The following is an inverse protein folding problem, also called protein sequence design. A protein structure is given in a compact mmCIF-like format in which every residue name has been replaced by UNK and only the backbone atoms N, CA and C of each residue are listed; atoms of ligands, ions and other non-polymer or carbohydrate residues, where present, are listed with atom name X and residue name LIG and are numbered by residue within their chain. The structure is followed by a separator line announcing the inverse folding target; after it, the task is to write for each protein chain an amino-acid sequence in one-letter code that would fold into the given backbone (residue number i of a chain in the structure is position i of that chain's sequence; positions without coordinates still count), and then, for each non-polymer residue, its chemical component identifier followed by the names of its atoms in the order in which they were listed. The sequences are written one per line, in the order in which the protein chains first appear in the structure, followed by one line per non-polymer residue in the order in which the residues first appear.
data_IF_416578426720
#
_entry.id   IF_416578426720
#
_cell.length_a   1.000
_cell.length_b   1.000
_cell.length_c   1.000
_cell.angle_alpha   90.00
_cell.angle_beta   90.00
_cell.angle_gamma   90.00
#
_symmetry.space_group_name_H-M   'P 1'
#
loop_
_entity.id
_entity.type
_entity.pdbx_description
1 polymer ?
#
# COMPACT_ATOMS: atom_id res chain seq x y z
N UNK A 1 -15.36 -22.94 27.31
CA UNK A 1 -13.95 -22.73 26.79
C UNK A 1 -13.27 -21.03 26.96
N UNK A 2 -12.25 -21.00 27.55
CA UNK A 2 -12.00 -19.43 27.19
C UNK A 2 -11.14 -19.10 26.16
N UNK A 3 -12.20 -18.51 25.89
CA UNK A 3 -11.85 -17.54 25.01
C UNK A 3 -9.98 -17.32 24.57
N UNK A 4 -9.11 -17.95 23.87
CA UNK A 4 -7.93 -17.63 23.81
C UNK A 4 -7.54 -16.00 23.88
N UNK A 5 -7.00 -15.16 24.61
CA UNK A 5 -6.61 -13.73 24.35
C UNK A 5 -6.24 -13.85 22.98
N UNK A 6 -6.76 -12.73 22.49
CA UNK A 6 -6.00 -12.38 20.73
C UNK A 6 -5.20 -12.15 20.66
N UNK A 7 -4.03 -12.37 20.03
CA UNK A 7 -2.43 -12.48 19.65
C UNK A 7 -2.54 -11.53 18.60
N UNK A 8 -1.73 -10.44 19.06
CA UNK A 8 -1.38 -9.32 17.18
C UNK A 8 0.21 -10.12 16.48
N UNK A 9 0.28 -10.14 15.38
CA UNK A 9 1.29 -10.41 14.75
C UNK A 9 1.53 -9.53 14.01
N UNK A 10 2.89 -9.13 13.86
CA UNK A 10 3.01 -8.37 12.70
C UNK A 10 4.83 -8.54 12.29
N UNK A 11 5.31 -8.01 11.46
CA UNK A 11 6.96 -8.02 10.99
C UNK A 11 7.55 -7.02 10.35
N UNK A 12 8.57 -6.49 11.07
CA UNK A 12 8.96 -5.50 10.93
C UNK A 12 10.66 -5.93 10.72
N UNK A 13 11.32 -4.34 9.83
CA UNK A 13 12.32 -4.65 8.95
C UNK A 13 13.50 -3.83 9.97
N UNK A 14 14.36 -4.51 10.37
CA UNK A 14 15.50 -3.67 11.02
C UNK A 14 16.46 -2.47 9.85
N UNK A 15 16.62 -3.10 8.63
CA UNK A 15 16.95 -2.29 7.56
C UNK A 15 16.69 -0.14 7.62
N UNK A 16 17.91 0.32 7.32
CA UNK A 16 17.60 1.66 7.48
C UNK A 16 16.99 2.00 5.78
N UNK A 17 16.79 0.93 4.73
CA UNK A 17 16.35 1.14 3.78
C UNK A 17 15.06 0.35 3.61
N UNK A 18 14.15 0.69 2.50
CA UNK A 18 13.17 -0.39 2.29
C UNK A 18 13.97 -1.70 1.24
N UNK A 19 13.20 -2.81 1.83
CA UNK A 19 14.11 -3.98 1.68
C UNK A 19 15.75 -4.67 2.18
N UNK A 20 16.10 -3.80 2.70
CA UNK A 20 17.30 -4.11 3.67
C UNK A 20 16.82 -4.25 4.79
N UNK A 21 17.95 -4.95 5.63
CA UNK A 21 18.00 -5.60 6.69
C UNK A 21 16.81 -6.80 6.89
N UNK A 22 16.91 -7.59 8.48
CA UNK A 22 16.01 -8.48 8.81
C UNK A 22 14.89 -8.09 8.53
N UNK A 23 13.49 -9.14 8.71
CA UNK A 23 12.50 -8.99 9.01
C UNK A 23 12.11 -9.89 10.45
N UNK A 24 11.99 -8.99 11.10
CA UNK A 24 11.69 -9.49 12.49
C UNK A 24 10.16 -9.72 12.62
N UNK A 25 9.87 -10.89 12.95
CA UNK A 25 8.81 -11.44 13.21
C UNK A 25 7.65 -11.47 14.83
N UNK A 26 6.87 -10.49 15.23
CA UNK A 26 6.89 -10.27 16.43
C UNK A 26 5.44 -10.59 16.89
N UNK A 27 5.14 -10.91 18.25
CA UNK A 27 3.65 -11.34 18.49
C UNK A 27 3.33 -10.07 19.79
N UNK A 28 2.51 -9.79 19.93
CA UNK A 28 1.75 -9.04 21.31
C UNK A 28 0.73 -9.76 21.91
N UNK A 29 0.60 -9.89 22.98
CA UNK A 29 -0.65 -10.46 23.75
C UNK A 29 -1.42 -9.15 24.79
N UNK A 30 -1.07 -8.34 24.72
CA UNK A 30 -1.50 -7.01 25.44
C UNK A 30 -2.24 -5.77 24.87
N UNK A 31 -2.60 -6.60 23.18
CA UNK A 31 -2.77 -4.94 22.20
C UNK A 31 -2.09 -4.30 21.78
N UNK A 32 -0.96 -4.63 21.43
CA UNK A 32 0.62 -4.56 20.91
C UNK A 32 1.21 -3.09 21.90
N UNK A 33 0.94 -3.09 23.28
CA UNK A 33 1.49 -2.37 24.14
C UNK A 33 2.80 -2.64 24.48
N UNK A 34 3.23 -4.08 24.36
CA UNK A 34 4.59 -5.28 24.21
C UNK A 34 4.43 -5.84 23.36
N UNK A 35 5.90 -6.43 22.61
CA UNK A 35 6.01 -6.91 21.74
C UNK A 35 7.14 -8.17 22.12
N UNK A 36 7.03 -9.14 21.39
CA UNK A 36 8.14 -10.60 21.48
C UNK A 36 8.47 -10.68 19.96
N UNK A 37 9.80 -11.03 19.99
CA UNK A 37 10.20 -11.34 18.65
C UNK A 37 10.65 -13.16 19.01
N UNK A 38 9.67 -13.41 17.60
CA UNK A 38 9.15 -15.05 17.97
C UNK A 38 9.81 -15.77 16.69
N UNK A 39 10.83 -14.92 15.77
CA UNK A 39 11.05 -15.15 14.94
C UNK A 39 11.86 -14.38 13.88
N UNK A 40 12.55 -14.59 12.95
CA UNK A 40 13.00 -14.08 11.49
C UNK A 40 13.03 -14.23 10.38
N UNK A 41 12.35 -13.40 9.34
CA UNK A 41 12.24 -13.74 8.10
C UNK A 41 13.51 -13.49 7.18
N UNK A 42 13.78 -13.68 6.78
CA UNK A 42 15.51 -13.19 6.22
C UNK A 42 15.64 -13.69 4.60
N UNK A 43 14.39 -13.98 4.05
CA UNK A 43 14.46 -14.87 2.84
C UNK A 43 15.24 -14.10 1.94
N UNK A 44 15.67 -14.52 1.39
CA UNK A 44 16.90 -14.31 0.00
C UNK A 44 17.24 -15.73 -1.08
N UNK A 45 17.54 -15.26 -2.02
CA UNK A 45 17.71 -16.42 -3.37
C UNK A 45 18.62 -15.67 -4.20
N UNK A 46 19.93 -16.02 -4.59
CA UNK A 46 20.58 -15.70 -5.49
C UNK A 46 19.84 -16.29 -7.02
N UNK A 47 19.91 -15.55 -7.73
CA UNK A 47 19.48 -16.06 -9.62
C UNK A 47 19.82 -15.26 -10.77
N UNK A 48 21.01 -16.23 -10.84
CA UNK A 48 21.78 -15.66 -11.45
C UNK A 48 22.95 -14.40 -11.20
N UNK A 49 22.83 -12.88 -11.49
CA UNK A 49 23.41 -12.08 -11.36
C UNK A 49 22.23 -11.20 -10.84
N UNK A 50 21.70 -11.75 -10.43
CA UNK A 50 19.88 -11.05 -9.73
C UNK A 50 20.24 -11.72 -8.57
N UNK A 51 19.43 -10.87 -7.24
CA UNK A 51 18.90 -11.50 -5.96
C UNK A 51 17.56 -10.88 -5.81
N UNK A 52 16.61 -11.97 -5.47
CA UNK A 52 15.24 -12.04 -5.23
C UNK A 52 15.63 -12.14 -3.60
N UNK A 53 14.44 -11.33 -3.07
CA UNK A 53 13.95 -10.78 -1.83
C UNK A 53 12.65 -10.93 -1.78
N UNK A 54 12.11 -10.80 -0.55
CA UNK A 54 11.05 -10.65 0.06
C UNK A 54 10.68 -9.30 0.61
N UNK A 55 9.56 -8.54 0.70
CA UNK A 55 9.05 -7.56 1.39
C UNK A 55 8.63 -8.25 2.92
N UNK A 56 8.32 -7.09 3.49
CA UNK A 56 7.90 -7.55 4.85
C UNK A 56 6.34 -7.97 4.75
N UNK A 57 5.57 -8.10 3.97
CA UNK A 57 4.33 -8.62 3.52
C UNK A 57 3.36 -8.06 4.26
N UNK A 58 2.14 -8.74 4.29
CA UNK A 58 0.59 -8.02 4.40
C UNK A 58 -0.10 -9.53 5.50
N UNK A 59 -0.24 -9.55 6.39
CA UNK A 59 -1.06 -10.68 7.40
C UNK A 59 -3.07 -10.23 7.29
N UNK A 60 -3.58 -10.88 6.57
CA UNK A 60 -5.11 -10.79 6.45
C UNK A 60 -5.88 -12.25 7.46
N UNK A 61 -6.52 -11.42 8.41
CA UNK A 61 -7.42 -13.08 9.04
C UNK A 61 -8.36 -13.01 7.96
N UNK A 62 -9.18 -14.12 7.66
CA UNK A 62 -10.15 -14.13 6.97
C UNK A 62 -11.05 -14.57 8.01
N UNK A 63 -11.90 -13.54 8.14
CA UNK A 63 -13.26 -13.51 9.17
C UNK A 63 -13.88 -14.66 8.79
N UNK A 64 -14.51 -14.97 8.20
CA UNK A 64 -15.26 -16.59 7.47
C UNK A 64 -14.65 -18.05 8.22
N UNK A 65 -13.77 -18.21 8.35
CA UNK A 65 -12.66 -19.05 8.42
C UNK A 65 -11.39 -19.69 9.53
N UNK A 66 -11.41 -17.97 9.90
CA UNK A 66 -10.06 -18.12 10.88
C UNK A 66 -8.65 -17.80 10.51
N UNK A 67 -8.57 -18.55 9.20
CA UNK A 67 -6.92 -18.63 8.24
C UNK A 67 -6.58 -17.02 8.29
N UNK A 68 -5.12 -17.20 8.41
CA UNK A 68 -4.22 -16.35 8.53
C UNK A 68 -3.90 -16.15 7.03
N UNK A 69 -3.78 -15.45 6.56
CA UNK A 69 -3.22 -15.33 4.91
C UNK A 69 -2.03 -14.06 4.87
N UNK A 70 -1.10 -14.56 4.28
CA UNK A 70 0.15 -13.82 4.36
C UNK A 70 0.37 -12.97 2.63
N UNK A 71 0.71 -12.11 2.58
CA UNK A 71 0.96 -11.68 1.03
C UNK A 71 2.19 -11.17 1.13
N UNK A 72 2.74 -10.96 0.38
CA UNK A 72 4.36 -10.23 0.11
C UNK A 72 4.22 -10.12 -1.61
N UNK A 73 4.98 -9.09 -1.26
CA UNK A 73 6.02 -9.22 -2.89
C UNK A 73 7.23 -9.74 -2.82
N UNK A 74 7.75 -10.30 -4.13
CA UNK A 74 8.80 -11.28 -4.34
C UNK A 74 9.32 -10.27 -5.61
N UNK A 75 10.34 -9.25 -5.02
CA UNK A 75 11.38 -8.45 -6.15
C UNK A 75 12.59 -9.31 -6.40
N UNK A 76 13.23 -8.98 -7.59
CA UNK A 76 14.44 -9.37 -8.15
C UNK A 76 14.86 -7.77 -8.03
N UNK A 77 16.30 -7.95 -7.77
CA UNK A 77 17.34 -7.00 -7.66
C UNK A 77 18.36 -7.04 -9.34
N UNK A 78 19.02 -6.37 -9.34
CA UNK A 78 20.27 -5.92 -9.82
C UNK A 78 21.35 -6.27 -9.04
N UNK A 79 22.93 -6.28 -9.93
CA UNK A 79 24.16 -6.35 -8.92
C UNK A 79 24.09 -4.87 -7.97
N UNK A 80 23.67 -3.56 -8.66
CA UNK A 80 24.07 -3.02 -8.52
C UNK A 80 22.75 -2.30 -7.12
N UNK A 81 22.23 -2.92 -7.22
CA UNK A 81 21.30 -2.74 -5.34
C UNK A 81 19.81 -1.94 -5.49
N UNK A 82 19.31 -1.86 -4.73
CA UNK A 82 17.47 -1.28 -4.55
C UNK A 82 17.46 -0.31 -5.08
N UNK A 83 18.43 0.96 -5.43
CA UNK A 83 17.62 2.49 -5.43
C UNK A 83 18.18 2.92 -7.00
N UNK A 84 19.10 1.84 -7.57
CA UNK A 84 19.26 2.52 -8.91
C UNK A 84 17.93 2.31 -9.81
N UNK A 85 16.86 1.62 -8.93
CA UNK A 85 15.84 0.81 -9.67
C UNK A 85 14.57 2.28 -9.25
N UNK A 86 14.65 3.24 -8.91
CA UNK A 86 14.09 4.01 -8.58
C UNK A 86 14.31 5.40 -9.82
N UNK A 87 14.67 5.25 -10.44
CA UNK A 87 15.21 6.68 -11.44
C UNK A 87 15.68 6.16 -12.59
N UNK A 88 16.16 6.73 -13.73
CA UNK A 88 17.59 6.28 -13.81
C UNK A 88 18.62 5.91 -13.41
N UNK A 89 19.41 5.09 -13.23
CA UNK A 89 20.78 5.11 -12.36
C UNK A 89 21.79 6.20 -12.65
N UNK A 90 22.04 6.75 -12.02
CA UNK A 90 23.42 7.65 -12.25
C UNK A 90 24.12 7.65 -13.23
N UNK A 91 24.12 6.87 -14.19
CA UNK A 91 24.73 6.29 -15.61
C UNK A 91 23.45 5.87 -16.66
N UNK A 92 21.74 6.51 -16.18
CA UNK A 92 21.08 6.34 -17.09
C UNK A 92 20.51 4.88 -17.44
N UNK A 93 20.84 4.42 -16.63
CA UNK A 93 20.26 3.00 -16.99
C UNK A 93 18.94 2.54 -16.44
N UNK A 94 17.91 1.98 -17.73
CA UNK A 94 16.29 2.05 -16.90
C UNK A 94 16.10 0.90 -15.76
N UNK A 95 15.26 1.52 -15.35
CA UNK A 95 14.51 0.84 -14.13
C UNK A 95 14.50 -0.84 -14.61
N UNK A 96 14.38 -1.41 -15.86
CA UNK A 96 13.71 -2.32 -16.30
C UNK A 96 14.76 -3.99 -15.72
N UNK A 97 15.94 -3.82 -14.69
CA UNK A 97 16.20 -4.41 -13.94
C UNK A 97 15.75 -5.06 -12.97
N UNK A 98 14.37 -4.23 -12.59
CA UNK A 98 13.02 -5.00 -11.70
C UNK A 98 12.31 -5.50 -12.18
N UNK A 99 12.39 -7.11 -11.46
CA UNK A 99 11.21 -7.80 -11.70
C UNK A 99 10.60 -8.52 -10.62
N UNK A 100 9.19 -8.96 -10.37
CA UNK A 100 8.56 -9.41 -9.53
C UNK A 100 7.68 -10.03 -9.40
N UNK A 101 6.69 -10.99 -8.64
CA UNK A 101 6.09 -11.40 -8.36
C UNK A 101 5.28 -11.33 -7.03
N UNK A 102 3.78 -11.25 -6.70
CA UNK A 102 3.05 -11.40 -5.68
C UNK A 102 3.18 -12.94 -5.56
N UNK A 103 3.20 -13.15 -3.93
CA UNK A 103 3.51 -14.60 -3.50
C UNK A 103 2.22 -14.32 -1.89
N UNK A 104 1.89 -15.94 -1.98
CA UNK A 104 0.91 -16.06 -0.57
C UNK A 104 1.29 -17.00 0.00
N UNK A 105 0.78 -17.03 1.36
CA UNK A 105 0.58 -18.79 1.85
C UNK A 105 -0.67 -18.30 3.22
N UNK A 106 -0.82 -19.55 3.64
CA UNK A 106 -1.92 -19.57 4.52
C UNK A 106 -1.48 -20.52 5.77
N UNK A 107 -1.99 -20.00 6.97
CA UNK A 107 -2.10 -20.52 8.24
C UNK A 107 -3.51 -21.01 8.57
N UNK A 108 -3.90 -22.24 9.36
CA UNK A 108 -4.65 -22.44 9.72
C UNK A 108 -5.03 -23.16 11.33
N UNK A 109 -3.90 -22.68 11.51
CA UNK A 109 -3.62 -22.75 12.85
C UNK A 109 -2.69 -21.48 13.67
N UNK A 110 -3.14 -20.44 13.46
CA UNK A 110 -2.61 -18.93 13.86
C UNK A 110 -1.27 -18.64 13.72
N UNK A 111 -0.59 -19.08 12.65
CA UNK A 111 0.32 -18.96 12.15
C UNK A 111 1.79 -20.00 12.67
N UNK A 112 0.80 -21.22 13.55
CA UNK A 112 2.17 -21.88 13.70
C UNK A 112 2.63 -22.83 12.49
N UNK A 113 1.71 -23.21 12.18
CA UNK A 113 2.01 -23.84 10.25
C UNK A 113 1.72 -23.45 9.16
N UNK A 114 2.57 -23.48 8.19
CA UNK A 114 2.34 -22.87 6.80
C UNK A 114 2.16 -23.33 5.27
N UNK A 115 0.89 -23.03 4.88
CA UNK A 115 1.18 -23.82 3.73
C UNK A 115 2.41 -23.79 2.81
N UNK A 116 2.77 -24.21 1.75
CA UNK A 116 3.89 -23.78 0.70
C UNK A 116 3.65 -22.34 0.24
N UNK A 117 4.48 -21.69 -0.02
CA UNK A 117 4.24 -20.55 -0.41
C UNK A 117 3.94 -20.51 -2.42
N UNK A 118 2.72 -20.04 -2.40
CA UNK A 118 2.09 -19.46 -3.95
C UNK A 118 2.40 -18.47 -4.63
N UNK A 119 2.70 -18.27 -5.92
CA UNK A 119 2.25 -17.36 -6.76
C UNK A 119 0.71 -17.04 -6.76
N UNK A 120 0.67 -15.44 -6.75
CA UNK A 120 -0.87 -15.18 -7.17
C UNK A 120 -1.23 -15.14 -8.53
N UNK A 121 -1.58 -16.08 -9.27
CA UNK A 121 -1.92 -16.14 -10.56
C UNK A 121 -3.17 -15.88 -11.35
N UNK A 122 -3.54 -15.45 -11.97
CA UNK A 122 -4.83 -14.71 -12.63
C UNK A 122 -5.64 -16.04 -12.91
N UNK A 123 -6.46 -16.51 -13.01
CA UNK A 123 -7.05 -17.76 -12.94
C UNK A 123 -7.47 -17.25 -14.82
N UNK A 124 -7.30 -18.25 -15.59
CA UNK A 124 -7.43 -18.25 -17.05
C UNK A 124 -6.34 -19.26 -17.97
N UNK A 125 -6.70 -19.58 -18.88
CA UNK A 125 -6.09 -20.53 -19.67
C UNK A 125 -4.11 -19.78 -20.17
N UNK A 126 -4.74 -18.45 -20.22
CA UNK A 126 -4.02 -17.13 -20.55
C UNK A 126 -2.61 -17.20 -20.08
N UNK A 127 -3.03 -17.32 -18.08
CA UNK A 127 -2.19 -16.76 -17.48
C UNK A 127 -1.34 -17.97 -16.65
N UNK A 128 0.07 -17.82 -16.61
CA UNK A 128 1.07 -18.61 -15.86
C UNK A 128 2.03 -17.77 -15.17
N UNK A 129 3.06 -18.97 -14.19
CA UNK A 129 4.57 -17.91 -13.46
C UNK A 129 5.12 -17.02 -13.90
N UNK A 130 4.65 -16.92 -15.63
CA UNK A 130 5.55 -15.52 -16.25
C UNK A 130 4.35 -14.44 -16.62
N UNK A 131 3.17 -14.83 -17.52
CA UNK A 131 2.30 -13.76 -17.56
C UNK A 131 1.27 -14.57 -16.32
N UNK A 132 1.58 -13.91 -14.86
CA UNK A 132 0.75 -14.45 -14.20
C UNK A 132 -0.53 -13.49 -13.89
N UNK A 133 -0.45 -12.22 -14.66
CA UNK A 133 -1.82 -11.19 -14.44
C UNK A 133 -1.91 -10.25 -15.70
N UNK A 134 -3.19 -9.88 -15.88
CA UNK A 134 -3.00 -8.91 -17.43
C UNK A 134 -2.49 -7.41 -16.78
N UNK A 135 -1.34 -7.44 -18.21
CA UNK A 135 -0.58 -6.53 -18.06
C UNK A 135 0.87 -6.57 -17.17
N UNK A 136 0.49 -7.99 -16.29
CA UNK A 136 1.92 -8.31 -15.66
C UNK A 136 2.74 -9.41 -15.86
N UNK A 137 4.14 -9.26 -16.58
CA UNK A 137 5.11 -10.63 -16.76
C UNK A 137 6.19 -10.39 -16.33
N UNK A 138 6.03 -11.26 -15.54
CA UNK A 138 7.74 -11.63 -14.65
C UNK A 138 9.00 -11.31 -16.26
N UNK A 139 10.17 -10.58 -15.58
CA UNK A 139 10.50 -10.60 -16.07
C UNK A 139 10.77 -9.32 -17.10
N UNK A 140 9.60 -8.48 -17.51
CA UNK A 140 9.00 -6.83 -17.87
C UNK A 140 9.02 -6.08 -16.84
N UNK A 141 7.91 -6.25 -16.03
CA UNK A 141 7.65 -5.39 -15.12
C UNK A 141 6.99 -6.53 -13.86
N UNK A 142 6.79 -5.68 -13.18
CA UNK A 142 6.34 -5.85 -11.28
C UNK A 142 5.13 -5.27 -11.32
N UNK A 143 4.22 -6.04 -10.14
CA UNK A 143 3.30 -5.74 -9.79
C UNK A 143 3.43 -5.76 -8.21
N UNK A 144 3.21 -4.99 -7.10
CA UNK A 144 3.07 -4.95 -5.55
C UNK A 144 1.80 -5.17 -4.80
N UNK A 145 2.12 -5.51 -3.80
CA UNK A 145 0.74 -5.64 -3.19
C UNK A 145 1.66 -5.15 -1.53
N UNK A 146 2.58 -4.22 -1.29
CA UNK A 146 3.30 -4.20 -0.54
C UNK A 146 2.43 -3.96 1.06
N UNK A 147 3.07 -4.04 2.11
CA UNK A 147 2.76 -3.80 3.41
C UNK A 147 1.62 -2.93 3.93
N UNK A 148 1.68 -1.67 2.95
CA UNK A 148 0.93 -0.62 2.74
C UNK A 148 -0.52 -0.86 1.95
N UNK A 149 -0.23 -1.14 1.20
CA UNK A 149 -1.84 -2.48 0.63
C UNK A 149 -2.50 -3.03 1.56
N UNK A 150 -3.61 -2.99 2.19
CA UNK A 150 -3.94 -4.06 2.88
C UNK A 150 -5.26 -4.67 2.26
N UNK A 151 -5.44 -5.69 2.42
CA UNK A 151 -6.29 -6.69 1.98
C UNK A 151 -7.44 -6.59 2.78
N UNK A 152 -8.72 -6.47 1.65
CA UNK A 152 -10.20 -5.85 2.63
C UNK A 152 -11.26 -7.23 2.07
N UNK A 153 -11.59 -7.38 2.98
CA UNK A 153 -12.76 -8.59 2.98
C UNK A 153 -13.77 -8.22 2.77
N UNK A 154 -14.37 -8.28 1.92
CA UNK A 154 -16.14 -8.24 1.79
C UNK A 154 -17.04 -9.22 2.61
N UNK A 155 -18.06 -8.36 3.13
CA UNK A 155 -19.08 -8.91 3.97
C UNK A 155 -19.21 -10.53 2.98
N UNK A 156 -20.02 -10.75 2.09
CA UNK A 156 -19.30 -11.97 1.75
C UNK A 156 -18.85 -13.40 1.27
N UNK A 157 -17.65 -12.45 2.02
CA UNK A 157 -16.55 -13.44 2.45
C UNK A 157 -15.08 -13.18 1.11
N UNK A 158 -15.27 -12.50 -0.04
CA UNK A 158 -14.32 -12.43 -1.00
C UNK A 158 -12.94 -11.13 -0.58
N UNK A 159 -11.92 -12.02 -1.22
CA UNK A 159 -10.94 -11.27 -0.63
C UNK A 159 -10.49 -10.37 -1.72
N UNK A 160 -10.87 -8.59 -1.20
CA UNK A 160 -9.84 -7.58 -2.37
C UNK A 160 -8.75 -7.59 -1.82
N UNK A 161 -7.59 -7.92 -2.88
CA UNK A 161 -6.06 -7.16 -2.94
C UNK A 161 -5.69 -6.29 -3.56
N UNK A 162 -5.99 -5.23 -2.95
CA UNK A 162 -4.99 -3.72 -3.74
C UNK A 162 -3.73 -4.15 -4.09
N UNK A 163 -3.54 -3.74 -5.39
CA UNK A 163 -2.36 -3.48 -6.26
C UNK A 163 -1.93 -2.51 -7.00
N UNK A 164 -0.75 -2.08 -7.15
CA UNK A 164 -0.38 -1.79 -7.80
C UNK A 164 0.82 -1.97 -9.13
N UNK A 165 1.08 -1.61 -10.13
CA UNK A 165 2.17 -2.34 -11.08
C UNK A 165 3.02 -1.29 -12.32
N UNK A 166 3.47 -1.89 -13.00
CA UNK A 166 4.77 -0.42 -13.70
C UNK A 166 3.73 -1.07 -15.02
N UNK A 167 3.11 -0.55 -15.88
CA UNK A 167 2.34 -0.50 -17.37
C UNK A 167 3.44 -0.77 -18.49
N UNK A 168 3.21 -1.69 -18.96
CA UNK A 168 3.54 -1.85 -20.56
C UNK A 168 3.22 -1.40 -21.38
N UNK A 169 3.63 -0.86 -22.32
CA UNK A 169 3.13 0.06 -23.92
C UNK A 169 2.82 -1.41 -24.66
N UNK A 170 2.47 -1.30 -26.13
CA UNK A 170 1.72 -2.34 -26.77
C UNK A 170 3.14 -2.91 -27.50
N UNK A 171 4.32 -2.16 -27.21
CA UNK A 171 5.92 -2.89 -27.74
C UNK A 171 6.16 -3.64 -26.52
N UNK A 172 5.56 -3.41 -25.16
CA UNK A 172 6.05 -5.02 -24.43
C UNK A 172 6.75 -4.15 -22.84
N UNK A 173 7.51 -2.53 -23.62
CA UNK A 173 8.42 -1.71 -22.80
C UNK A 173 7.48 -1.48 -21.27
N UNK A 174 8.05 -0.90 -20.65
CA UNK A 174 7.80 -0.14 -19.87
C UNK A 174 7.10 1.01 -20.24
N UNK A 175 6.48 1.75 -19.64
CA UNK A 175 5.86 3.20 -20.69
C UNK A 175 6.34 4.19 -19.28
N UNK A 176 7.38 4.84 -19.95
CA UNK A 176 7.83 5.82 -18.98
C UNK A 176 7.25 7.56 -19.71
N UNK A 177 7.33 8.50 -18.66
CA UNK A 177 6.70 9.81 -18.85
C UNK A 177 7.79 10.51 -18.27
N UNK A 178 8.17 11.28 -19.21
CA UNK A 178 9.45 12.59 -19.34
C UNK A 178 8.47 13.57 -17.65
N UNK A 179 9.88 14.26 -17.45
CA UNK A 179 9.77 14.98 -16.22
C UNK A 179 9.36 16.24 -17.22
N UNK A 180 9.05 17.41 -16.53
CA UNK A 180 8.91 19.33 -16.83
C UNK A 180 9.80 19.45 -17.89
N UNK A 181 10.92 18.93 -17.67
CA UNK A 181 12.83 18.75 -18.43
C UNK A 181 12.83 18.04 -19.80
N UNK A 182 12.04 16.85 -19.73
CA UNK A 182 12.58 16.15 -20.44
C UNK A 182 13.55 15.17 -19.78
N UNK A 183 14.06 15.03 -19.12
CA UNK A 183 15.46 14.56 -18.23
C UNK A 183 15.29 13.68 -17.52
N UNK A 184 14.07 13.28 -16.61
CA UNK A 184 13.85 12.31 -15.87
C UNK A 184 12.94 11.67 -16.69
N UNK A 185 12.59 10.09 -16.67
CA UNK A 185 12.15 9.15 -17.00
C UNK A 185 11.46 8.82 -15.82
N UNK A 186 10.37 8.79 -15.38
CA UNK A 186 9.47 7.87 -14.74
C UNK A 186 8.77 6.98 -15.01
N UNK A 187 8.71 5.63 -14.77
CA UNK A 187 8.03 4.76 -15.04
C UNK A 187 6.47 4.96 -14.27
N UNK A 188 5.60 4.38 -15.95
CA UNK A 188 4.40 4.56 -14.97
C UNK A 188 3.45 3.96 -14.69
N UNK A 189 2.48 4.01 -13.02
CA UNK A 189 2.32 3.27 -12.64
C UNK A 189 0.42 2.96 -12.74
N UNK A 190 -0.11 1.87 -12.74
CA UNK A 190 -1.58 1.52 -13.03
C UNK A 190 -1.92 0.86 -11.31
N UNK A 191 -3.10 0.89 -10.69
CA UNK A 191 -3.71 0.36 -9.68
C UNK A 191 -4.59 -0.37 -10.40
N UNK A 192 -5.02 -1.99 -9.70
CA UNK A 192 -6.16 -2.59 -9.72
C UNK A 192 -6.17 -3.14 -8.79
N UNK A 193 -7.16 -4.92 -8.33
CA UNK A 193 -7.63 -5.29 -7.07
C UNK A 193 -7.62 -6.85 -8.39
N UNK A 194 -6.89 -7.73 -6.97
CA UNK A 194 -7.26 -9.19 -7.20
C UNK A 194 -8.48 -9.29 -6.10
N UNK A 195 -9.51 -10.05 -7.03
CA UNK A 195 -10.74 -10.67 -6.30
C UNK A 195 -10.15 -12.59 -6.06
N UNK A 196 -10.03 -12.74 -4.32
CA UNK A 196 -10.00 -14.32 -3.89
C UNK A 196 -10.94 -14.35 -3.71
N UNK A 197 -11.19 -15.79 -4.06
CA UNK A 197 -12.14 -16.53 -3.80
C UNK A 197 -12.01 -18.23 -3.33
N UNK A 198 -11.98 -18.25 -2.27
CA UNK A 198 -11.94 -19.98 -2.06
C UNK A 198 -12.02 -20.85 -2.67
N UNK A 199 -11.63 -22.01 -2.84
CA UNK A 199 -12.09 -23.08 -3.63
C UNK A 199 -12.83 -23.71 -2.35
N UNK A 200 -13.59 -24.82 -3.11
CA UNK A 200 -14.94 -25.52 -2.17
C UNK A 200 -14.23 -26.39 -1.33
N UNK A 201 -13.23 -26.86 -1.58
CA UNK A 201 -12.16 -27.79 -0.54
C UNK A 201 -11.32 -27.15 0.39
N UNK A 202 -10.82 -25.66 0.04
CA UNK A 202 -10.54 -24.17 0.54
C UNK A 202 -8.88 -24.81 0.55
N UNK A 203 -8.48 -25.55 -0.01
CA UNK A 203 -7.09 -25.86 -0.65
C UNK A 203 -6.47 -24.83 -1.13
N UNK A 204 -6.75 -24.08 -1.77
CA UNK A 204 -6.43 -22.75 -2.53
C UNK A 204 -7.36 -21.87 -3.03
N UNK A 205 -6.77 -20.03 -3.11
CA UNK A 205 -7.45 -19.30 -3.68
C UNK A 205 -7.77 -18.88 -5.40
N UNK A 206 -9.06 -18.90 -5.79
CA UNK A 206 -8.94 -18.86 -6.91
C UNK A 206 -9.04 -17.28 -7.39
N UNK A 207 -8.44 -16.66 -8.28
CA UNK A 207 -7.95 -15.06 -8.37
C UNK A 207 -8.56 -13.95 -9.45
N UNK A 208 -9.41 -13.51 -9.58
CA UNK A 208 -9.54 -12.55 -10.88
C UNK A 208 -8.91 -10.92 -10.04
N UNK A 209 -8.62 -10.98 -11.57
CA UNK A 209 -8.03 -9.52 -11.72
C UNK A 209 -8.70 -8.49 -12.34
N UNK A 210 -9.31 -7.15 -11.60
CA UNK A 210 -10.35 -6.18 -12.23
C UNK A 210 -9.51 -5.24 -13.45
N UNK A 211 -10.34 -4.58 -13.91
CA UNK A 211 -9.54 -3.22 -15.01
C UNK A 211 -8.73 -2.89 -14.32
N UNK A 212 -7.58 -2.27 -15.00
CA UNK A 212 -6.57 -1.17 -14.63
C UNK A 212 -6.98 0.24 -14.51
N UNK A 213 -6.90 0.76 -13.52
CA UNK A 213 -6.97 2.23 -13.27
C UNK A 213 -5.66 2.81 -13.61
N UNK A 214 -5.79 3.67 -14.77
CA UNK A 214 -4.98 4.46 -15.21
C UNK A 214 -5.11 6.15 -14.84
N UNK A 215 -4.66 6.77 -14.20
CA UNK A 215 -5.15 8.70 -14.53
C UNK A 215 -4.51 8.94 -15.51
N UNK A 216 -5.56 9.69 -15.91
CA UNK A 216 -5.89 10.68 -17.07
C UNK A 216 -3.87 11.23 -17.23
N UNK A 217 -3.40 11.73 -18.56
CA UNK A 217 -2.06 11.67 -18.25
C UNK A 217 -1.93 13.29 -17.84
N UNK A 218 -2.85 14.36 -18.09
CA UNK A 218 -2.72 15.49 -17.83
C UNK A 218 -3.08 15.85 -16.38
N UNK A 219 -3.50 14.79 -15.07
CA UNK A 219 -4.17 14.99 -13.81
C UNK A 219 -2.40 13.92 -12.90
N UNK A 220 -2.00 13.13 -13.49
CA UNK A 220 -1.08 12.25 -13.01
C UNK A 220 -0.43 11.44 -13.63
N UNK A 221 0.93 10.97 -13.46
CA UNK A 221 1.53 10.15 -14.21
C UNK A 221 1.49 8.65 -13.91
N UNK A 222 0.86 8.65 -12.61
CA UNK A 222 0.47 7.32 -12.06
C UNK A 222 -0.25 7.48 -11.14
N UNK A 223 -0.98 6.26 -10.65
CA UNK A 223 -1.94 5.84 -9.45
C UNK A 223 -1.37 4.75 -9.05
N UNK A 224 -1.03 4.45 -7.80
CA UNK A 224 -0.48 4.08 -6.97
C UNK A 224 -0.65 3.61 -5.46
N UNK A 225 -0.26 2.84 -4.90
CA UNK A 225 -0.89 2.38 -3.38
C UNK A 225 -2.23 2.21 -2.93
N UNK A 226 -2.58 1.69 -3.83
CA UNK A 226 -4.84 1.46 -3.57
C UNK A 226 -4.53 0.91 -2.03
N UNK A 227 -5.57 1.41 -1.53
CA UNK A 227 -6.38 1.03 -0.11
C UNK A 227 -8.47 1.04 -0.80
N UNK A 228 -9.09 0.05 -0.56
CA UNK A 228 -10.23 -0.33 -0.42
C UNK A 228 -10.66 -0.56 0.81
N UNK A 229 -12.42 0.37 0.46
CA UNK A 229 -13.12 -0.26 2.03
C UNK A 229 -14.78 -0.58 1.11
N UNK A 230 -15.13 -1.51 2.01
CA UNK A 230 -16.52 -1.44 1.41
C UNK A 230 -17.65 -0.59 1.87
N UNK A 231 -18.82 -0.11 1.33
CA UNK A 231 -19.55 1.06 1.50
C UNK A 231 -20.95 -0.34 3.03
N UNK A 232 -21.38 0.77 3.08
CA UNK A 232 -23.12 0.30 3.62
C UNK A 232 -24.08 -0.57 2.50
N UNK A 233 -23.90 -0.11 1.20
CA UNK A 233 -24.59 -0.53 0.55
C UNK A 233 -24.04 -1.75 -0.82
N UNK A 234 -23.22 -1.67 -0.01
CA UNK A 234 -22.09 -2.80 -0.88
C UNK A 234 -21.20 -2.20 -2.03
N UNK A 235 -21.34 -1.12 -2.67
CA UNK A 235 -19.96 -0.43 -3.15
C UNK A 235 -18.91 -0.50 -2.87
N UNK A 236 -17.64 -0.54 -3.42
CA UNK A 236 -16.36 -0.14 -2.86
C UNK A 236 -16.09 0.67 -3.70
N UNK A 237 -14.83 1.42 -2.40
CA UNK A 237 -14.30 2.58 -3.36
C UNK A 237 -12.93 2.46 -2.96
N UNK A 238 -12.13 2.35 -3.96
CA UNK A 238 -10.34 2.55 -3.89
C UNK A 238 -10.00 4.32 -3.79
N UNK A 239 -9.22 4.29 -3.18
CA UNK A 239 -8.52 5.71 -2.85
C UNK A 239 -6.76 5.44 -3.17
N UNK A 240 -6.35 5.83 -3.96
CA UNK A 240 -4.98 5.90 -4.26
C UNK A 240 -3.96 7.20 -4.28
N UNK A 241 -2.75 6.81 -4.69
CA UNK A 241 -1.81 8.37 -4.14
C UNK A 241 -1.58 8.19 -6.04
N UNK A 242 -1.85 9.98 -5.97
CA UNK A 242 -1.64 10.74 -6.97
C UNK A 242 -0.16 10.68 -7.45
N UNK A 243 0.75 9.96 -8.39
CA UNK A 243 1.93 10.50 -8.76
C UNK A 243 2.37 12.36 -9.40
N UNK A 244 2.20 13.02 -8.63
CA UNK A 244 2.70 14.19 -9.17
C UNK A 244 3.89 15.10 -9.79
N UNK A 245 4.52 14.36 -9.89
CA UNK A 245 6.05 14.73 -9.73
C UNK A 245 6.09 15.68 -10.76
N UNK A 246 5.73 15.66 -12.22
CA UNK A 246 5.87 16.13 -13.18
C UNK A 246 5.29 17.98 -13.81
N UNK A 247 3.93 17.67 -13.48
CA UNK A 247 3.16 18.66 -14.48
C UNK A 247 3.11 19.79 -12.75
N UNK A 248 3.17 21.19 -13.67
CA UNK A 248 2.88 22.38 -12.90
C UNK A 248 1.79 22.64 -13.01
N UNK A 249 0.87 21.80 -13.42
CA UNK A 249 -0.56 22.56 -13.07
C UNK A 249 -1.31 22.18 -12.02
N UNK A 250 -0.93 20.74 -11.98
CA UNK A 250 -1.53 19.89 -11.05
C UNK A 250 -1.58 20.08 -9.29
N UNK A 251 -2.21 20.46 -8.58
CA UNK A 251 -1.91 20.42 -6.92
C UNK A 251 -1.83 19.16 -7.00
N UNK A 252 -1.04 18.13 -5.64
CA UNK A 252 -0.96 17.02 -5.28
C UNK A 252 -2.35 16.70 -4.57
N UNK A 253 -2.98 15.27 -4.72
CA UNK A 253 -4.60 15.17 -4.46
C UNK A 253 -4.59 13.32 -4.61
N UNK A 254 -5.30 12.73 -3.88
CA UNK A 254 -5.40 11.43 -4.25
C UNK A 254 -6.61 11.15 -5.12
N UNK A 255 -6.57 10.19 -5.93
CA UNK A 255 -7.78 9.70 -6.23
C UNK A 255 -8.80 8.76 -5.91
N UNK A 256 -9.37 8.43 -6.55
CA UNK A 256 -10.42 7.85 -6.03
C UNK A 256 -11.53 6.88 -7.02
N UNK A 257 -11.44 5.75 -7.01
CA UNK A 257 -12.62 5.16 -8.13
C UNK A 257 -13.55 3.93 -7.18
N UNK A 258 -14.79 4.14 -7.68
CA UNK A 258 -15.82 3.01 -7.10
C UNK A 258 -16.01 1.82 -8.24
N UNK A 259 -16.57 0.59 -7.71
CA UNK A 259 -16.88 -0.67 -8.33
C UNK A 259 -18.27 -0.91 -7.70
N UNK A 260 -19.32 -1.29 -8.46
CA UNK A 260 -20.37 -1.02 -7.81
C UNK A 260 -20.80 -3.13 -8.37
N UNK A 261 -19.78 -3.84 -8.56
CA UNK A 261 -19.82 -5.33 -9.12
C UNK A 261 -19.02 -6.16 -8.08
N UNK A 262 -19.13 -5.68 -7.15
CA UNK A 262 -17.95 -6.71 -6.05
C UNK A 262 -16.01 -6.33 -6.53
N UNK A 263 -16.05 -5.22 -6.73
CA UNK A 263 -14.21 -5.10 -7.74
C UNK A 263 -13.93 -5.53 -8.44
N UNK A 264 -14.87 -6.48 -9.61
CA UNK A 264 -14.93 -6.41 -11.01
C UNK A 264 -14.16 -5.35 -11.49
N UNK A 265 -14.79 -4.72 -11.88
CA UNK A 265 -15.48 -3.54 -12.90
C UNK A 265 -14.91 -2.15 -11.76
N UNK A 266 -13.75 -1.17 -12.01
CA UNK A 266 -13.78 0.17 -11.29
C UNK A 266 -13.96 0.91 -12.58
N UNK A 267 -15.08 2.43 -11.82
CA UNK A 267 -15.18 3.48 -12.90
C UNK A 267 -13.88 4.46 -13.01
N UNK A 268 -14.07 4.87 -13.56
CA UNK A 268 -12.75 6.21 -14.28
C UNK A 268 -11.81 6.39 -12.86
N UNK A 269 -11.08 6.68 -12.60
CA UNK A 269 -10.38 7.37 -11.33
C UNK A 269 -10.58 8.86 -11.25
N UNK A 270 -10.89 10.03 -10.40
CA UNK A 270 -11.31 11.28 -10.01
C UNK A 270 -10.69 11.53 -8.95
N UNK A 271 -10.33 12.68 -8.69
CA UNK A 271 -9.84 13.57 -7.71
C UNK A 271 -11.04 13.12 -6.53
N UNK A 272 -9.98 13.18 -5.00
CA UNK A 272 -10.78 12.91 -3.81
C UNK A 272 -11.51 14.93 -3.53
N UNK A 273 -12.73 15.15 -3.17
CA UNK A 273 -13.15 16.91 -3.28
C UNK A 273 -13.96 16.12 -1.83
N UNK A 274 -13.99 17.70 -1.20
CA UNK A 274 -14.77 18.20 -0.14
C UNK A 274 -16.36 18.38 -0.79
N UNK A 275 -17.61 18.38 -0.13
CA UNK A 275 -19.15 18.58 -0.36
C UNK A 275 -19.02 19.90 -1.09
N UNK A 276 -18.29 20.78 -1.47
CA UNK A 276 -17.92 21.76 -1.79
C UNK A 276 -17.71 21.86 -3.27
N UNK A 277 -17.38 20.63 -3.92
CA UNK A 277 -16.38 20.64 -4.87
C UNK A 277 -14.99 21.17 -4.71
N UNK A 278 -14.33 21.34 -3.53
CA UNK A 278 -12.56 21.32 -3.87
C UNK A 278 -12.19 20.48 -3.26
N UNK A 279 -10.82 20.58 -3.68
CA UNK A 279 -9.99 19.05 -3.67
C UNK A 279 -9.65 19.23 -2.29
N UNK A 280 -9.34 17.66 -1.62
CA UNK A 280 -8.58 17.60 -0.75
C UNK A 280 -7.05 17.27 -1.30
N UNK A 281 -6.35 18.38 -1.21
CA UNK A 281 -4.94 18.88 -0.82
C UNK A 281 -4.59 17.68 -0.25
N UNK A 282 -3.48 16.93 -0.91
CA UNK A 282 -2.66 16.03 -0.86
C UNK A 282 -1.02 15.61 -1.74
N UNK A 283 -0.22 15.25 -0.58
CA UNK A 283 1.29 15.32 -1.28
C UNK A 283 1.23 13.24 -2.25
N UNK A 284 2.04 12.93 -2.80
CA UNK A 284 2.31 11.72 -3.42
C UNK A 284 2.66 11.35 -2.01
N UNK A 285 1.66 10.37 -1.08
CA UNK A 285 2.55 9.95 -0.11
C UNK A 285 0.87 8.53 -0.14
N UNK A 286 1.42 7.94 0.77
CA UNK A 286 0.55 6.70 1.23
C UNK A 286 -1.01 7.24 1.82
N UNK A 287 -2.09 6.37 1.44
CA UNK A 287 -3.33 6.71 2.19
C UNK A 287 -3.89 5.55 2.84
N UNK A 288 -4.71 5.46 3.29
CA UNK A 288 -5.50 4.29 3.87
C UNK A 288 -6.74 4.60 4.20
N UNK A 289 -7.31 3.62 3.31
CA UNK A 289 -8.62 3.87 3.60
C UNK A 289 -9.32 2.29 3.89
N UNK A 290 -10.22 2.30 5.38
CA UNK A 290 -10.71 1.53 6.01
C UNK A 290 -11.98 1.68 6.23
N UNK A 291 -13.04 0.40 6.37
CA UNK A 291 -14.10 0.74 6.92
C UNK A 291 -13.85 0.35 8.72
N UNK A 292 -14.30 1.29 9.77
CA UNK A 292 -14.04 1.12 10.91
C UNK A 292 -15.15 -0.03 11.56
N UNK A 293 -14.71 -1.08 12.00
CA UNK A 293 -15.59 -1.92 12.56
C UNK A 293 -16.55 -1.39 13.83
N UNK A 294 -16.38 -0.60 14.70
CA UNK A 294 -16.71 0.01 15.99
C UNK A 294 -17.94 0.31 15.29
N UNK A 295 -18.39 1.63 14.21
CA UNK A 295 -19.27 2.12 13.90
C UNK A 295 -20.01 1.87 12.35
N UNK A 296 -19.31 0.88 11.94
CA UNK A 296 -19.69 0.85 10.44
C UNK A 296 -19.27 1.93 9.51
N UNK A 297 -18.18 3.06 9.39
CA UNK A 297 -18.27 4.15 8.92
C UNK A 297 -17.25 4.07 8.18
N UNK A 298 -16.79 4.87 7.31
CA UNK A 298 -15.81 4.69 6.53
C UNK A 298 -14.75 5.70 6.57
N UNK A 299 -13.52 5.78 6.73
CA UNK A 299 -12.30 6.63 7.23
C UNK A 299 -11.28 6.73 6.35
N UNK A 300 -10.83 7.58 5.66
CA UNK A 300 -9.46 7.74 5.28
C UNK A 300 -8.22 8.50 5.99
N UNK A 301 -7.49 7.85 6.22
CA UNK A 301 -6.35 9.05 6.97
C UNK A 301 -4.79 9.08 6.07
N UNK A 302 -4.39 9.98 6.12
CA UNK A 302 -3.83 10.61 4.52
C UNK A 302 -3.11 12.12 5.02
N UNK A 303 -1.84 12.36 4.39
CA UNK A 303 -1.60 13.51 4.81
C UNK A 303 -2.52 14.77 3.98
N UNK A 304 -3.44 15.59 4.65
CA UNK A 304 -4.39 16.47 4.23
C UNK A 304 -4.17 18.43 4.04
N UNK A 305 -3.77 18.62 3.55
CA UNK A 305 -3.12 19.72 3.52
C UNK A 305 -4.16 20.91 2.84
N UNK A 306 -3.75 22.16 3.91
CA UNK A 306 -4.69 23.08 3.87
C UNK A 306 -4.77 23.83 3.01
N UNK A 307 -3.54 23.72 1.67
CA UNK A 307 -3.44 24.56 0.94
C UNK A 307 -2.78 23.64 -0.39
N UNK A 308 -2.65 23.74 -1.65
CA UNK A 308 -1.87 23.11 -2.74
C UNK A 308 -0.95 22.38 -2.16
N UNK A 309 -0.65 21.47 -2.98
CA UNK A 309 1.35 21.03 -2.88
C UNK A 309 1.36 20.24 -3.64
N UNK A 310 2.72 20.04 -4.27
CA UNK A 310 2.99 19.42 -4.93
C UNK A 310 4.47 18.54 -5.09
N UNK A 311 4.62 17.46 -5.52
CA UNK A 311 5.29 16.18 -5.22
C UNK A 311 4.78 15.73 -4.10
N UNK A 312 6.09 15.10 -3.47
CA UNK A 312 5.91 13.87 -2.36
C UNK A 312 6.07 14.86 -0.97
N UNK A 313 6.01 15.92 -0.74
CA UNK A 313 6.28 16.89 0.52
C UNK A 313 5.46 17.84 0.22
N UNK A 314 5.16 18.89 1.26
CA UNK A 314 5.61 18.12 2.80
C UNK A 314 4.35 17.23 3.18
N UNK A 315 5.06 16.27 3.83
CA UNK A 315 4.18 15.17 4.16
C UNK A 315 3.60 15.31 5.79
N UNK A 316 3.38 16.48 6.19
CA UNK A 316 2.45 16.66 7.37
C UNK A 316 1.45 18.01 6.82
N UNK A 317 0.18 17.83 7.76
CA UNK A 317 -0.30 16.66 8.71
C UNK A 317 -0.84 15.48 8.22
N UNK A 318 -1.00 14.74 9.41
CA UNK A 318 -1.26 13.13 8.78
C UNK A 318 -2.89 13.48 9.51
N UNK A 319 -3.34 13.37 8.84
CA UNK A 319 -4.95 13.74 9.21
C UNK A 319 -5.85 12.06 9.36
N UNK A 320 -7.11 11.86 9.91
CA UNK A 320 -8.04 11.35 10.05
C UNK A 320 -9.33 11.80 9.15
N UNK A 321 -10.05 11.18 8.35
CA UNK A 321 -11.46 12.22 8.05
C UNK A 321 -11.70 10.87 7.69
N UNK A 322 -13.60 11.11 7.99
CA UNK A 322 -14.55 10.73 7.49
C UNK A 322 -15.30 10.37 6.19
N UNK A 323 -15.75 9.03 5.05
CA UNK A 323 -15.51 9.25 4.04
C UNK A 323 -17.40 9.21 4.06
N UNK A 324 -18.30 10.22 3.22
CA UNK A 324 -19.42 9.77 2.56
C UNK A 324 -19.43 8.71 2.06
N UNK A 325 -20.35 7.80 2.36
CA UNK A 325 -20.66 6.39 2.39
C UNK A 325 -21.41 6.53 0.61
N UNK A 326 -22.60 8.07 0.41
CA UNK A 326 -23.15 7.66 -0.50
C UNK A 326 -22.42 8.59 -1.84
N UNK A 327 -21.80 9.44 -1.67
CA UNK A 327 -21.20 10.58 -2.24
C UNK A 327 -19.92 10.31 -2.35
N UNK A 328 -19.22 9.71 -1.61
CA UNK A 328 -17.81 9.63 -1.74
C UNK A 328 -16.63 10.86 -1.66
N UNK A 329 -17.08 11.35 -1.09
CA UNK A 329 -16.72 12.99 -0.51
C UNK A 329 -15.87 12.95 0.58
N UNK A 330 -14.87 13.52 1.15
CA UNK A 330 -14.23 13.53 2.60
C UNK A 330 -15.48 14.86 3.07
N UNK A 331 -16.06 14.22 4.53
CA UNK A 331 -16.64 15.48 5.21
C UNK A 331 -15.44 16.07 6.35
N UNK A 332 -15.47 16.98 5.91
CA UNK A 332 -14.37 18.32 6.39
C UNK A 332 -14.33 18.62 7.73
N UNK A 333 -16.03 18.07 8.52
CA UNK A 333 -16.22 18.37 9.87
C UNK A 333 -15.61 17.58 10.70
N UNK A 334 -15.19 16.39 10.03
CA UNK A 334 -14.58 15.34 10.97
C UNK A 334 -13.34 15.33 11.00
N UNK A 335 -12.58 16.36 9.72
CA UNK A 335 -10.97 16.09 10.27
C UNK A 335 -10.38 16.36 11.56
N UNK A 336 -9.67 15.19 12.23
CA UNK A 336 -9.02 15.69 13.24
C UNK A 336 -7.56 15.15 12.37
N UNK A 337 -6.64 15.73 13.30
CA UNK A 337 -4.81 15.79 13.18
C UNK A 337 -4.65 14.46 14.37
N UNK A 338 -3.78 13.93 13.60
CA UNK A 338 -3.01 12.63 14.10
C UNK A 338 -1.58 13.03 14.58
N UNK A 339 -1.10 13.75 13.92
CA UNK A 339 0.01 14.31 13.82
C UNK A 339 0.38 15.32 12.96
N UNK A 340 1.25 16.07 13.56
CA UNK A 340 1.13 17.44 12.66
C UNK A 340 3.25 18.14 12.84
N UNK A 341 3.85 18.91 12.27
CA UNK A 341 4.80 19.53 12.40
C UNK A 341 5.30 20.59 14.02
N UNK A 342 5.88 20.10 14.67
CA UNK A 342 6.28 20.91 15.79
C UNK A 342 6.88 22.04 15.53
N UNK A 343 7.62 22.78 16.39
CA UNK A 343 8.71 24.04 16.45
C UNK A 343 10.27 23.41 16.66
N UNK A 344 10.49 21.91 17.41
CA UNK A 344 11.42 20.83 17.34
C UNK A 344 11.90 20.35 16.15
N UNK A 345 10.81 20.24 15.06
CA UNK A 345 10.72 19.13 14.20
C UNK A 345 11.90 19.71 13.25
N UNK A 346 12.49 19.45 12.74
CA UNK A 346 13.00 19.91 11.58
C UNK A 346 12.06 20.43 9.96
N UNK A 347 12.42 20.81 9.35
CA UNK A 347 11.68 21.50 8.10
C UNK A 347 10.80 20.39 7.35
N UNK A 348 11.34 19.24 6.70
CA UNK A 348 11.10 18.21 6.09
C UNK A 348 11.20 16.74 6.94
N UNK A 349 10.39 16.44 8.51
CA UNK A 349 9.93 15.73 8.95
C UNK A 349 8.62 15.49 8.21
N UNK A 350 8.60 13.71 8.21
CA UNK A 350 7.28 13.16 7.19
C UNK A 350 6.91 12.38 8.38
N UNK A 351 5.61 12.40 8.62
CA UNK A 351 4.24 11.33 8.88
C UNK A 351 3.91 10.36 7.87
N UNK A 352 4.25 9.60 7.57
CA UNK A 352 4.17 8.57 6.43
C UNK A 352 4.81 6.88 6.86
N UNK A 353 4.47 5.94 5.93
CA UNK A 353 4.32 4.78 6.12
C UNK A 353 4.42 3.77 7.86
N UNK A 354 2.96 4.51 7.65
CA UNK A 354 2.80 3.50 9.54
C UNK A 354 1.68 2.52 9.17
N UNK A 355 1.68 1.56 9.80
CA UNK A 355 1.30 0.31 10.28
C UNK A 355 -0.49 0.78 10.92
N UNK A 356 -1.53 0.04 10.15
CA UNK A 356 -2.72 0.63 10.80
C UNK A 356 -3.33 -0.87 11.53
N UNK A 357 -4.06 -0.88 13.00
CA UNK A 357 -4.74 -1.59 13.77
C UNK A 357 -5.37 -1.38 14.38
N UNK A 358 -6.71 -2.52 14.69
CA UNK A 358 -7.91 -1.70 15.16
C UNK A 358 -7.51 -2.58 16.51
N UNK A 359 -8.05 -1.74 17.99
CA UNK A 359 -7.83 -2.07 19.05
C UNK A 359 -8.97 -2.92 19.35
N UNK A 360 -8.25 -4.21 19.78
CA UNK A 360 -9.47 -5.54 19.88
C UNK A 360 -10.69 -5.05 21.12
N UNK A 361 -10.32 -4.33 21.78
CA UNK A 361 -11.27 -4.19 23.06
C UNK A 361 -12.50 -2.54 22.54
N UNK A 362 -11.43 -1.89 21.92
CA UNK A 362 -12.30 -0.75 21.86
C UNK A 362 -12.53 -0.44 20.49
N UNK A 363 -12.14 -1.11 19.66
CA UNK A 363 -12.14 -0.89 18.22
C UNK A 363 -11.93 0.31 17.06
N UNK A 364 -11.18 1.24 18.17
CA UNK A 364 -10.21 2.55 17.61
C UNK A 364 -9.14 2.22 16.70
N UNK A 365 -8.86 2.69 15.70
CA UNK A 365 -7.92 2.85 15.12
C UNK A 365 -6.63 2.96 16.05
N UNK A 366 -5.27 2.48 15.51
CA UNK A 366 -4.27 2.12 16.15
C UNK A 366 -3.33 2.24 14.98
N UNK A 367 -2.44 3.59 15.49
CA UNK A 367 -1.19 3.48 14.13
C UNK A 367 0.21 3.58 14.94
N UNK A 368 1.42 2.62 14.37
CA UNK A 368 2.53 2.65 14.60
C UNK A 368 3.64 3.86 13.52
N UNK A 369 4.01 4.24 13.67
CA UNK A 369 4.51 4.86 12.34
C UNK A 369 6.12 5.83 13.25
N UNK A 370 6.79 5.53 12.14
CA UNK A 370 8.11 6.54 12.71
C UNK A 370 8.41 7.87 12.10
N UNK A 371 8.86 8.84 13.19
CA UNK A 371 8.85 9.99 12.34
C UNK A 371 10.03 10.18 11.63
N UNK A 372 9.64 10.40 9.95
CA UNK A 372 10.91 10.70 9.72
C UNK A 372 11.47 12.32 9.33
N UNK A 373 12.91 12.27 10.08
CA UNK A 373 13.12 13.09 10.29
C UNK A 373 14.74 13.99 9.35
N UNK A 374 13.86 14.66 8.14
CA UNK A 374 15.27 15.06 6.84
C UNK A 374 15.66 15.93 7.25
N UNK A 375 16.99 16.28 7.44
CA UNK A 375 17.31 17.48 7.49
C UNK A 375 17.63 18.18 5.94
N UNK A 376 17.28 17.53 5.03
CA UNK A 376 17.59 17.91 3.72
C UNK A 376 16.50 17.64 2.75
N UNK A 377 16.20 18.48 1.23
CA UNK A 377 15.31 18.05 0.21
C UNK A 377 15.66 16.72 -0.77
N UNK A 378 14.91 15.92 -1.41
CA UNK A 378 14.74 15.21 -2.05
C UNK A 378 16.24 14.70 -2.76
N UNK A 379 17.06 15.53 -3.40
CA UNK A 379 18.66 15.34 -4.28
C UNK A 379 19.69 14.53 -3.05
N UNK A 380 19.75 14.92 -1.97
CA UNK A 380 20.45 14.72 -0.62
C UNK A 380 20.16 13.42 0.02
N UNK A 381 18.92 12.79 -0.28
CA UNK A 381 17.91 11.70 0.66
C UNK A 381 19.10 10.28 0.58
N UNK A 382 20.34 10.39 -0.64
CA UNK A 382 20.37 9.04 -0.76
C UNK A 382 21.90 8.69 -0.27
N UNK A 383 22.85 9.46 -0.01
CA UNK A 383 24.18 9.54 0.22
C UNK A 383 23.98 10.02 1.88
N UNK A 384 23.45 9.63 2.82
CA UNK A 384 24.27 9.87 4.12
C UNK A 384 23.43 10.49 5.46
N UNK A 385 22.02 11.02 4.82
CA UNK A 385 21.46 11.29 6.24
C UNK A 385 20.91 10.44 7.41
N UNK A 386 20.94 10.90 8.56
CA UNK A 386 20.59 10.02 9.16
C UNK A 386 19.27 10.20 9.54
N UNK A 387 18.19 9.03 9.33
CA UNK A 387 17.36 8.59 9.74
C UNK A 387 17.50 8.14 11.39
N UNK A 388 16.78 9.13 12.23
CA UNK A 388 16.77 9.16 13.74
C UNK A 388 15.09 8.14 13.78
N UNK A 389 14.32 7.23 13.88
CA UNK A 389 13.39 6.76 13.71
C UNK A 389 12.91 6.77 15.34
N UNK A 390 12.13 7.77 15.50
CA UNK A 390 11.40 7.30 16.81
C UNK A 390 9.98 6.84 16.43
N UNK A 391 9.67 5.53 17.20
CA UNK A 391 8.70 5.30 16.58
C UNK A 391 7.50 5.57 17.68
N UNK A 392 6.35 6.29 17.12
CA UNK A 392 5.02 6.35 18.27
C UNK A 392 3.97 5.39 17.77
N UNK A 393 3.22 5.26 18.80
CA UNK A 393 1.90 4.74 18.94
C UNK A 393 0.54 6.12 19.01
N UNK A 394 0.02 5.78 18.21
CA UNK A 394 -1.21 6.97 18.55
C UNK A 394 -2.35 5.70 18.19
N UNK A 395 -3.47 6.02 18.92
CA UNK A 395 -4.70 6.15 19.01
C UNK A 395 -5.80 6.74 19.05
N UNK A 396 -6.72 6.66 17.92
CA UNK A 396 -7.60 7.49 17.68
C UNK A 396 -8.73 7.02 18.05
N UNK A 397 -9.37 7.72 19.03
CA UNK A 397 -10.76 7.48 20.01
C UNK A 397 -11.79 7.66 18.75
N UNK A 398 -12.30 7.14 18.20
CA UNK A 398 -13.55 7.44 17.44
C UNK A 398 -14.99 7.71 17.49
N UNK A 399 -15.96 8.32 17.33
CA UNK A 399 -17.12 8.02 17.85
C UNK A 399 -18.20 6.71 17.56
N UNK A 400 -18.64 6.37 18.67
CA UNK A 400 -19.46 4.99 18.30
C UNK A 400 -20.53 4.97 17.46
#
# INVERSE_FOLDING_TARGET
MSASKPILREVVQDGLREYEGKKHIRTSQDNGKTWTVVGVDDWEEQRGERTARRDAGNCHIDTTNGTLIQFFSEAEYGPEGDYSDFGAGADGTPLQSRTGKIMYRFSKDQGQTWSPTRQLIQSGPEYDATHWADGIHYGKNMGFCGELMRVTQLRDGTLIVPICFYRLGADGEMVKWPDRFGEVIWPTMASATFRGTWRDDQSDIDWEMSNHLIAPEFLSHSLDEPAVAEMNDGTLMMIMRGGVAARQFMTGVKFFSISRDGGRHWGPAVPLTYPDGSLVHSPASVANLFRCSKNGRVYLIANILPAPCRMADPRYPLKIVEIDQKYFWALPETETVIADREDHHPRFVRFSNWQRIEDQQTGNPVIYMTEDKIDRLFDDVFPGGTIVPDAYRYEINLPD
#
